data_IF_626034320034
#
_entry.id   IF_626034320034
#
_cell.length_a   1.000
_cell.length_b   1.000
_cell.length_c   1.000
_cell.angle_alpha   90.00
_cell.angle_beta   90.00
_cell.angle_gamma   90.00
#
_symmetry.space_group_name_H-M   'P 1'
#
loop_
_entity.id
_entity.type
_entity.pdbx_description
1 polymer ?
#
# COMPACT_ATOMS: atom_id res chain seq x y z
N UNK A 1 -31.20 43.60 -30.50
CA UNK A 1 -31.28 41.95 -31.08
C UNK A 1 -31.09 41.12 -29.69
N UNK A 2 -31.21 40.53 -29.24
CA UNK A 2 -31.94 39.13 -28.99
C UNK A 2 -30.92 38.51 -28.49
N UNK A 3 -30.76 38.13 -27.22
CA UNK A 3 -31.07 37.16 -26.41
C UNK A 3 -30.22 35.94 -26.88
N UNK A 4 -29.84 34.89 -25.35
CA UNK A 4 -29.65 33.75 -25.21
C UNK A 4 -28.66 33.19 -26.24
N UNK A 5 -27.71 32.38 -25.31
CA UNK A 5 -27.11 31.10 -25.53
C UNK A 5 -26.69 30.23 -24.13
N UNK A 6 -27.79 29.62 -23.87
CA UNK A 6 -27.61 28.49 -24.12
C UNK A 6 -26.91 27.27 -22.90
N UNK A 7 -27.27 27.20 -21.70
CA UNK A 7 -26.88 26.32 -21.15
C UNK A 7 -26.36 24.57 -21.76
N UNK A 8 -25.01 24.74 -22.03
CA UNK A 8 -24.25 23.51 -22.43
C UNK A 8 -24.19 22.64 -21.69
N UNK A 9 -24.53 21.84 -20.72
CA UNK A 9 -25.02 19.95 -20.58
C UNK A 9 -23.73 20.01 -20.15
N UNK A 10 -24.04 19.19 -18.75
CA UNK A 10 -23.10 18.22 -18.56
C UNK A 10 -22.45 17.04 -19.17
N UNK A 11 -21.58 17.27 -19.60
CA UNK A 11 -20.87 16.06 -20.81
C UNK A 11 -19.64 16.08 -20.52
N UNK A 12 -19.16 14.24 -19.49
CA UNK A 12 -18.09 13.27 -19.84
C UNK A 12 -16.59 14.03 -19.55
N UNK A 13 -17.22 13.57 -18.10
CA UNK A 13 -15.97 12.24 -17.75
C UNK A 13 -15.22 11.60 -18.47
N UNK A 14 -14.20 11.66 -18.38
CA UNK A 14 -12.54 10.82 -18.80
C UNK A 14 -11.86 11.65 -19.51
N UNK A 15 -10.86 12.48 -18.30
CA UNK A 15 -9.35 12.72 -17.91
C UNK A 15 -8.84 12.00 -17.23
N UNK A 16 -9.04 11.09 -16.92
CA UNK A 16 -7.68 10.54 -17.38
C UNK A 16 -6.31 10.83 -17.71
N UNK A 17 -6.19 12.04 -16.50
CA UNK A 17 -4.96 12.39 -16.53
C UNK A 17 -4.41 12.01 -14.81
N UNK A 18 -3.41 11.95 -14.60
CA UNK A 18 -1.96 11.61 -14.98
C UNK A 18 -1.00 10.71 -14.18
N UNK A 19 -0.01 9.83 -13.91
CA UNK A 19 1.23 9.83 -13.18
C UNK A 19 0.47 9.91 -11.79
N UNK A 20 0.44 8.93 -10.59
CA UNK A 20 1.11 8.82 -9.88
C UNK A 20 2.21 7.75 -10.03
N UNK A 21 3.13 8.27 -10.69
CA UNK A 21 4.42 7.91 -10.51
C UNK A 21 5.16 8.11 -9.20
N UNK A 22 4.36 8.00 -8.05
CA UNK A 22 5.23 8.03 -7.07
C UNK A 22 5.46 6.71 -6.67
N UNK A 23 6.75 6.23 -6.61
CA UNK A 23 7.63 5.00 -5.91
C UNK A 23 6.09 4.67 -5.27
N UNK A 24 4.98 4.13 -5.05
CA UNK A 24 3.92 4.20 -4.11
C UNK A 24 4.91 3.52 -2.72
N UNK A 25 5.69 3.93 -1.72
CA UNK A 25 6.03 3.08 -0.76
C UNK A 25 4.97 2.56 0.18
N UNK A 26 5.54 1.64 1.15
CA UNK A 26 4.29 0.86 1.78
C UNK A 26 3.58 1.73 2.41
N UNK A 27 1.96 1.52 2.05
CA UNK A 27 1.01 2.40 2.82
C UNK A 27 0.91 2.74 4.24
N UNK A 28 0.26 3.93 4.73
CA UNK A 28 0.36 4.11 5.79
C UNK A 28 -0.73 2.54 7.15
N UNK A 29 -1.71 1.94 6.38
CA UNK A 29 -2.46 0.83 7.16
C UNK A 29 -1.76 -0.26 7.21
N UNK A 30 -0.86 -0.86 5.60
CA UNK A 30 -0.23 -1.91 5.90
C UNK A 30 1.00 -1.76 6.39
N UNK A 31 1.84 -0.89 6.64
CA UNK A 31 2.79 -1.09 7.73
C UNK A 31 2.21 -0.69 9.43
N UNK A 32 0.82 -0.32 9.68
CA UNK A 32 0.21 -0.79 10.91
C UNK A 32 -0.48 -2.73 10.84
N UNK A 33 -0.77 -2.23 10.06
CA UNK A 33 -0.41 -4.22 9.76
C UNK A 33 0.09 -5.13 10.20
N UNK A 34 0.95 -4.71 9.35
CA UNK A 34 2.62 -5.38 9.65
C UNK A 34 2.98 -5.43 10.85
N UNK A 35 3.07 -4.14 11.93
CA UNK A 35 3.57 -4.09 12.92
C UNK A 35 2.59 -4.83 13.98
N UNK A 36 1.06 -4.20 13.76
CA UNK A 36 0.27 -5.38 14.51
C UNK A 36 0.15 -6.69 14.33
N UNK A 37 0.35 -7.74 13.78
CA UNK A 37 0.68 -8.45 12.76
C UNK A 37 1.63 -9.31 13.44
N UNK A 38 2.53 -8.51 13.49
CA UNK A 38 3.85 -8.95 14.36
C UNK A 38 4.25 -9.00 15.53
N UNK A 39 3.33 -8.17 16.46
CA UNK A 39 2.86 -7.87 17.98
C UNK A 39 1.68 -9.41 18.33
N UNK A 40 0.58 -9.18 17.64
CA UNK A 40 -0.29 -10.35 17.53
C UNK A 40 0.59 -11.83 17.55
N UNK A 41 1.49 -12.05 16.61
CA UNK A 41 2.49 -13.28 16.90
C UNK A 41 3.53 -13.13 17.69
N UNK A 42 3.72 -12.27 18.52
CA UNK A 42 5.09 -11.79 19.95
C UNK A 42 6.72 -12.03 18.54
N UNK A 43 6.49 -11.97 17.73
CA UNK A 43 7.85 -12.07 16.53
C UNK A 43 8.72 -10.77 16.98
N UNK A 44 10.03 -10.86 16.44
CA UNK A 44 10.77 -10.20 16.42
C UNK A 44 11.01 -9.77 15.18
N UNK A 45 11.48 -8.53 14.26
CA UNK A 45 11.71 -8.44 12.83
C UNK A 45 12.83 -9.31 12.53
N UNK A 46 13.87 -9.68 12.81
CA UNK A 46 14.60 -11.23 12.62
C UNK A 46 13.95 -12.01 12.42
N UNK A 47 13.24 -12.55 13.11
CA UNK A 47 12.14 -13.77 13.25
C UNK A 47 11.04 -13.34 12.00
N UNK A 48 10.42 -12.68 12.07
CA UNK A 48 9.76 -12.16 10.68
C UNK A 48 10.46 -11.81 9.51
N UNK A 49 11.62 -11.89 9.30
CA UNK A 49 12.54 -11.62 8.71
C UNK A 49 12.79 -12.83 7.76
N UNK A 50 13.09 -13.87 8.97
CA UNK A 50 13.50 -15.07 8.76
C UNK A 50 12.38 -16.03 8.26
N UNK A 51 11.57 -15.85 8.77
CA UNK A 51 10.26 -16.63 8.18
C UNK A 51 9.75 -16.12 6.25
N UNK A 52 9.56 -15.45 5.91
CA UNK A 52 10.03 -14.73 4.67
C UNK A 52 11.02 -15.08 3.89
N UNK A 53 12.06 -14.94 4.47
CA UNK A 53 13.10 -15.09 3.72
C UNK A 53 13.98 -13.61 3.76
N UNK A 54 13.76 -12.82 4.23
CA UNK A 54 14.53 -11.40 3.84
C UNK A 54 15.09 -11.09 4.80
N UNK A 55 15.93 -10.16 4.75
CA UNK A 55 16.61 -9.33 5.78
C UNK A 55 15.95 -8.42 7.12
N UNK A 56 16.62 -8.36 7.87
CA UNK A 56 15.72 -7.46 8.82
C UNK A 56 15.64 -6.25 8.92
N UNK A 57 16.49 -5.32 8.17
CA UNK A 57 16.17 -4.39 7.54
C UNK A 57 15.43 -4.13 6.53
N UNK A 58 14.69 -5.37 6.08
CA UNK A 58 13.51 -5.08 4.76
C UNK A 58 12.55 -4.96 5.63
N UNK A 59 12.51 -5.60 6.55
CA UNK A 59 11.02 -5.62 7.42
C UNK A 59 10.72 -4.81 8.42
N UNK A 60 12.06 -3.77 8.84
CA UNK A 60 11.89 -2.51 9.39
C UNK A 60 11.92 -1.41 8.53
N UNK A 61 12.33 -1.63 7.17
CA UNK A 61 11.71 -0.28 6.09
C UNK A 61 10.04 -0.41 5.63
N UNK A 62 9.57 -1.48 5.46
CA UNK A 62 8.05 -1.52 5.22
C UNK A 62 7.33 -1.36 7.01
N UNK A 63 8.13 -1.60 8.05
CA UNK A 63 7.05 -1.31 9.10
C UNK A 63 7.29 0.57 9.48
N UNK A 64 8.56 0.75 9.18
CA UNK A 64 8.02 2.47 8.47
C UNK A 64 7.99 3.22 7.46
N UNK A 65 7.04 2.28 6.34
CA UNK A 65 7.02 2.78 5.08
C UNK A 65 7.89 3.53 4.32
N UNK A 66 8.90 2.95 3.91
CA UNK A 66 10.05 3.22 3.18
C UNK A 66 10.92 2.57 2.26
N UNK A 67 10.09 1.42 2.64
CA UNK A 67 10.26 0.04 1.94
C UNK A 67 9.56 -0.12 0.63
N UNK A 68 9.84 -0.39 -0.42
CA UNK A 68 9.42 -0.85 -1.88
C UNK A 68 8.65 -1.66 -1.90
N UNK A 69 7.07 -1.65 -2.07
CA UNK A 69 6.15 -2.89 -1.90
C UNK A 69 6.55 -3.82 -2.89
N UNK A 70 7.42 -5.40 -2.39
CA UNK A 70 7.01 -5.90 -3.37
C UNK A 70 6.21 -7.11 -2.80
N UNK A 71 5.31 -7.04 -4.17
CA UNK A 71 4.28 -8.37 -4.27
C UNK A 71 4.36 -9.93 -3.11
N UNK A 72 5.58 -10.25 -3.40
CA UNK A 72 5.83 -11.37 -3.59
C UNK A 72 6.42 -11.49 -1.40
N UNK A 73 7.12 -10.07 -0.94
CA UNK A 73 7.62 -10.04 0.28
C UNK A 73 6.04 -10.05 1.23
N UNK A 74 4.87 -8.97 0.50
CA UNK A 74 3.41 -8.73 0.97
C UNK A 74 3.01 -10.23 0.61
N UNK A 75 2.96 -10.95 -0.13
CA UNK A 75 1.85 -12.06 -0.02
C UNK A 75 2.53 -13.41 0.62
N UNK A 76 4.03 -13.55 1.51
CA UNK A 76 4.28 -13.85 2.60
C UNK A 76 3.98 -13.01 4.03
N UNK A 77 4.20 -12.05 3.64
CA UNK A 77 3.93 -11.55 5.17
C UNK A 77 2.02 -11.96 5.66
N UNK A 78 1.32 -11.33 4.35
CA UNK A 78 -0.11 -11.71 4.76
C UNK A 78 -0.10 -13.22 4.74
N UNK A 79 0.72 -14.12 4.37
CA UNK A 79 0.06 -15.63 5.26
C UNK A 79 1.17 -15.40 6.22
N UNK A 80 2.20 -14.92 7.00
CA UNK A 80 2.79 -15.37 8.34
C UNK A 80 1.95 -14.78 9.05
N UNK A 81 1.34 -13.03 8.84
CA UNK A 81 0.70 -12.48 9.86
C UNK A 81 -0.62 -12.48 9.84
N UNK A 82 -1.18 -13.12 8.82
CA UNK A 82 -2.46 -13.72 8.76
C UNK A 82 -3.25 -12.24 8.39
N UNK A 83 -2.64 -11.03 8.17
CA UNK A 83 -3.41 -9.80 7.93
C UNK A 83 -3.47 -9.84 6.26
N UNK A 84 -4.40 -9.30 5.70
CA UNK A 84 -4.83 -8.81 4.27
C UNK A 84 -3.94 -7.33 4.31
N UNK A 85 -2.71 -7.41 4.11
CA UNK A 85 -1.87 -6.08 3.40
C UNK A 85 -2.74 -6.06 2.22
N UNK A 86 -3.48 -6.60 1.37
CA UNK A 86 -3.96 -6.35 0.03
C UNK A 86 -5.08 -5.97 0.24
N UNK A 87 -5.54 -4.21 -0.25
CA UNK A 87 -7.12 -4.35 -0.07
C UNK A 87 -7.33 -3.00 -0.19
N UNK A 88 -7.04 -2.38 -0.40
CA UNK A 88 -8.00 -1.18 -1.23
C UNK A 88 -6.91 -0.10 -2.18
#
# INVERSE_FOLDING_TARGET
>A
RVVDSGAGRNALKLELDDENLTHKTVSADVKKAILQGRLAKKLTQAQLAQQINEKPQIVQEYESGKAIPNQQILGKLERILGVKLRGK
#
